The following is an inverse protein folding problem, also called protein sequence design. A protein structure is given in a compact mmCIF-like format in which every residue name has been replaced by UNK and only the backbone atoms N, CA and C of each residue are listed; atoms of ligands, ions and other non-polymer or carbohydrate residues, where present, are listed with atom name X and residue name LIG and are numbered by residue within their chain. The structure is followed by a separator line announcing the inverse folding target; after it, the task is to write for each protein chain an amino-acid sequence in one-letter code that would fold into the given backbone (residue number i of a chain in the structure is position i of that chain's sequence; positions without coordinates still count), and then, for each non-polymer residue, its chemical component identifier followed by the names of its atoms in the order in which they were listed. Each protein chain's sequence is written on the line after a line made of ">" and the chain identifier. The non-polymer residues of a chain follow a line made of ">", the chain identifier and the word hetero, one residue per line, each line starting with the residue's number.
data_IF_779079317816
#
_entry.id   IF_779079317816
#
_cell.length_a   1.000
_cell.length_b   1.000
_cell.length_c   1.000
_cell.angle_alpha   90.00
_cell.angle_beta   90.00
_cell.angle_gamma   90.00
#
_symmetry.space_group_name_H-M   'P 1'
#
loop_
_entity.id
_entity.type
_entity.pdbx_description
1 polymer ?
#
# COMPACT_ATOMS: atom_id res chain seq x y z
N UNK A 1 -6.47 16.89 -30.16
CA UNK A 1 -4.75 16.74 -30.53
C UNK A 1 -4.10 17.94 -29.68
N UNK A 2 -3.19 17.91 -30.47
CA UNK A 2 -2.28 19.45 -29.75
C UNK A 2 -2.21 20.92 -31.00
N UNK A 3 -2.55 22.10 -30.98
CA UNK A 3 -2.46 23.22 -31.92
C UNK A 3 -1.20 22.81 -32.52
N UNK A 4 -1.30 23.44 -33.85
CA UNK A 4 0.34 22.77 -34.85
C UNK A 4 0.96 24.23 -35.06
N UNK A 5 2.22 24.82 -35.21
CA UNK A 5 2.79 25.76 -35.26
C UNK A 5 2.91 26.07 -36.55
N UNK A 6 2.12 26.68 -37.30
CA UNK A 6 2.38 27.47 -38.72
C UNK A 6 3.39 28.29 -38.64
N UNK A 7 4.63 27.95 -39.34
CA UNK A 7 5.57 28.50 -40.35
C UNK A 7 5.35 28.87 -41.57
N UNK A 8 6.15 30.33 -41.92
CA UNK A 8 6.38 30.75 -43.22
C UNK A 8 7.64 30.24 -44.17
N UNK A 9 8.10 30.70 -45.31
CA UNK A 9 8.76 30.45 -45.78
C UNK A 9 9.91 30.31 -45.94
N UNK A 10 10.29 31.74 -44.46
CA UNK A 10 11.22 32.14 -44.01
C UNK A 10 12.19 31.41 -42.88
N UNK A 11 10.80 30.44 -41.82
CA UNK A 11 10.94 29.90 -41.24
C UNK A 11 10.30 30.66 -39.56
N UNK A 12 9.71 31.56 -40.27
CA UNK A 12 8.80 33.06 -39.36
C UNK A 12 7.54 32.12 -38.66
N UNK A 13 7.28 32.08 -37.63
CA UNK A 13 6.17 31.90 -37.16
C UNK A 13 4.79 33.06 -37.44
N UNK A 14 3.56 32.15 -37.86
CA UNK A 14 2.62 33.12 -37.98
C UNK A 14 1.59 32.81 -37.34
N UNK A 15 1.03 31.71 -37.32
CA UNK A 15 0.13 31.40 -36.05
C UNK A 15 0.34 30.22 -35.15
N UNK A 16 -0.73 29.65 -34.82
CA UNK A 16 -0.76 28.29 -34.02
C UNK A 16 -2.31 28.07 -34.43
N UNK A 17 -2.26 26.62 -34.83
CA UNK A 17 -3.86 26.05 -35.62
C UNK A 17 -4.07 25.25 -34.60
N UNK A 18 -5.41 24.94 -34.11
CA UNK A 18 -5.40 23.89 -33.29
C UNK A 18 -5.89 22.66 -34.05
N UNK A 19 -6.06 21.55 -33.80
CA UNK A 19 -6.20 20.16 -33.91
C UNK A 19 -7.68 19.80 -34.45
N UNK A 20 -8.55 20.75 -33.51
CA UNK A 20 -9.76 20.78 -34.21
C UNK A 20 -10.02 21.46 -35.74
N UNK A 21 -9.44 22.78 -35.95
CA UNK A 21 -9.77 23.58 -36.70
C UNK A 21 -8.82 23.20 -37.93
N UNK A 22 -7.55 22.41 -38.06
CA UNK A 22 -6.44 22.16 -38.87
C UNK A 22 -6.66 21.09 -39.75
N UNK A 23 -6.48 21.75 -40.93
CA UNK A 23 -6.44 21.58 -41.87
C UNK A 23 -5.81 19.82 -41.89
N UNK A 24 -5.93 18.87 -43.19
CA UNK A 24 -5.17 17.59 -43.79
C UNK A 24 -3.87 17.71 -43.40
N UNK A 25 -3.63 19.08 -44.38
CA UNK A 25 -1.67 19.27 -44.41
C UNK A 25 -1.58 20.11 -42.92
N UNK A 26 -2.30 21.00 -42.11
CA UNK A 26 -1.84 21.52 -41.24
C UNK A 26 -1.57 20.55 -39.97
N UNK A 27 -2.68 19.04 -40.44
CA UNK A 27 -2.60 17.96 -39.39
C UNK A 27 -0.84 17.47 -39.31
N UNK A 28 -0.56 17.21 -40.24
CA UNK A 28 0.73 16.70 -40.77
C UNK A 28 1.98 17.55 -39.95
N UNK A 29 1.96 18.79 -39.71
CA UNK A 29 2.83 19.50 -39.07
C UNK A 29 3.02 18.98 -37.65
N UNK A 30 4.55 18.52 -37.81
CA UNK A 30 5.37 17.72 -36.24
C UNK A 30 5.37 18.95 -35.04
N UNK A 31 5.75 19.85 -35.57
CA UNK A 31 5.68 21.37 -34.59
C UNK A 31 4.80 21.63 -33.74
N UNK A 32 4.32 20.87 -32.52
CA UNK A 32 3.44 21.40 -31.82
C UNK A 32 3.78 22.53 -30.78
N UNK A 33 2.72 22.92 -30.65
CA UNK A 33 2.34 24.06 -29.27
C UNK A 33 2.26 23.39 -28.09
N UNK A 34 3.15 23.97 -27.14
CA UNK A 34 2.84 23.23 -25.70
C UNK A 34 2.39 23.74 -25.13
N UNK A 35 1.49 25.83 -25.32
CA UNK A 35 0.84 26.07 -24.24
C UNK A 35 1.17 26.98 -23.32
N UNK A 36 2.56 26.96 -23.48
CA UNK A 36 3.29 27.91 -22.73
C UNK A 36 4.05 29.21 -23.30
N UNK A 37 3.75 29.97 -22.75
CA UNK A 37 3.73 31.60 -23.41
C UNK A 37 4.69 32.63 -21.88
N UNK A 38 5.51 33.32 -22.98
CA UNK A 38 6.24 34.24 -22.11
C UNK A 38 5.52 35.39 -22.84
N UNK A 39 4.90 36.74 -22.62
CA UNK A 39 4.37 37.64 -23.22
C UNK A 39 4.17 39.01 -22.66
N UNK A 40 4.53 40.05 -23.55
CA UNK A 40 4.14 40.99 -22.71
C UNK A 40 2.83 41.65 -22.23
N UNK A 41 2.81 42.22 -20.65
CA UNK A 41 1.93 42.42 -20.12
C UNK A 41 0.70 43.40 -21.00
N UNK A 42 0.99 44.40 -21.24
CA UNK A 42 0.26 45.29 -22.10
C UNK A 42 -0.41 44.71 -23.59
N UNK A 43 0.15 44.28 -24.28
CA UNK A 43 0.14 43.59 -25.45
C UNK A 43 -0.76 42.17 -24.85
N UNK A 44 -0.57 41.50 -24.10
CA UNK A 44 -1.56 40.66 -23.50
C UNK A 44 -2.74 41.26 -23.33
N UNK A 45 -2.86 42.32 -22.50
CA UNK A 45 -4.57 42.80 -22.55
C UNK A 45 -5.30 42.99 -23.21
N UNK A 46 -4.38 43.63 -24.11
CA UNK A 46 -4.84 43.93 -25.58
C UNK A 46 -5.45 42.80 -26.42
N UNK A 47 -5.23 42.12 -26.24
CA UNK A 47 -4.92 40.44 -27.32
C UNK A 47 -6.52 40.10 -26.52
N UNK A 48 -6.59 39.96 -25.39
CA UNK A 48 -7.76 39.44 -24.78
C UNK A 48 -8.70 39.61 -24.72
N UNK A 49 -8.88 41.04 -25.09
CA UNK A 49 -10.32 42.08 -25.27
C UNK A 49 -10.45 42.11 -26.81
N UNK A 50 -9.62 41.34 -27.58
CA UNK A 50 -9.60 41.10 -29.17
C UNK A 50 -10.30 39.84 -29.59
N UNK A 51 -9.78 38.75 -28.27
CA UNK A 51 -10.45 37.37 -29.27
C UNK A 51 -12.06 37.38 -29.00
N UNK A 52 -12.14 36.35 -29.97
CA UNK A 52 -13.78 35.91 -30.79
C UNK A 52 -13.59 34.71 -30.29
N UNK A 53 -14.87 33.82 -30.24
CA UNK A 53 -15.40 32.70 -30.14
C UNK A 53 -15.36 31.90 -31.84
N UNK A 54 -14.89 31.81 -32.69
CA UNK A 54 -14.86 32.07 -33.71
C UNK A 54 -14.28 30.63 -34.48
N UNK A 55 -14.54 29.47 -34.10
CA UNK A 55 -14.03 28.29 -33.95
C UNK A 55 -14.68 27.28 -33.58
N UNK A 56 -14.55 26.06 -34.52
CA UNK A 56 -15.15 24.72 -34.17
C UNK A 56 -15.85 24.46 -33.06
N UNK A 57 -14.77 24.76 -31.68
CA UNK A 57 -15.29 24.53 -30.67
C UNK A 57 -16.41 25.81 -29.84
N UNK A 58 -16.38 26.69 -30.34
CA UNK A 58 -17.20 28.14 -30.10
C UNK A 58 -16.38 28.45 -28.81
N UNK A 59 -14.67 28.30 -28.53
CA UNK A 59 -14.06 29.13 -27.25
C UNK A 59 -13.38 29.88 -27.65
N UNK A 60 -12.35 31.16 -26.43
CA UNK A 60 -12.17 31.79 -26.83
C UNK A 60 -10.28 31.11 -27.08
N UNK A 61 -9.65 31.11 -28.07
CA UNK A 61 -8.37 30.44 -27.87
C UNK A 61 -7.63 31.17 -27.79
N UNK A 62 -7.05 30.98 -26.68
CA UNK A 62 -5.29 31.72 -26.20
C UNK A 62 -4.48 31.45 -27.63
N UNK A 63 -4.39 30.66 -28.43
CA UNK A 63 -3.41 30.60 -29.18
C UNK A 63 -3.39 31.64 -30.47
N UNK A 64 -4.64 32.29 -30.90
CA UNK A 64 -4.74 33.32 -31.66
C UNK A 64 -3.80 34.21 -31.67
N UNK A 65 -3.78 34.61 -30.18
CA UNK A 65 -2.68 36.47 -29.39
C UNK A 65 -1.27 36.19 -30.45
N UNK A 66 -1.05 34.86 -30.66
CA UNK A 66 -0.01 34.61 -31.87
C UNK A 66 -0.10 35.65 -33.10
N UNK A 67 -1.05 34.56 -33.85
CA UNK A 67 -1.58 35.60 -35.24
C UNK A 67 -1.24 36.71 -34.62
N UNK A 68 -2.41 37.88 -33.56
CA UNK A 68 -2.54 39.01 -33.60
C UNK A 68 -1.43 39.54 -33.52
N UNK A 69 -0.33 39.28 -32.70
CA UNK A 69 0.82 39.84 -32.15
C UNK A 69 1.75 39.97 -34.03
N UNK A 70 1.89 38.50 -34.81
CA UNK A 70 2.50 39.05 -36.14
C UNK A 70 1.52 40.08 -37.28
N UNK A 71 0.31 39.84 -37.26
CA UNK A 71 -0.17 41.26 -37.41
C UNK A 71 0.04 42.30 -37.69
N UNK A 72 0.26 42.67 -36.00
CA UNK A 72 0.47 43.97 -35.35
C UNK A 72 1.88 44.40 -35.54
N UNK A 73 2.80 43.27 -36.41
CA UNK A 73 4.13 43.46 -36.78
C UNK A 73 5.57 43.05 -35.57
N UNK A 74 4.94 42.48 -34.24
CA UNK A 74 6.04 42.07 -32.99
C UNK A 74 6.38 40.94 -33.45
N UNK A 75 7.64 40.59 -32.65
CA UNK A 75 8.25 39.70 -32.85
C UNK A 75 7.72 38.85 -31.98
N UNK A 76 7.54 37.48 -32.64
CA UNK A 76 7.31 35.92 -32.37
C UNK A 76 8.35 35.19 -32.48
N UNK A 77 8.64 34.42 -31.20
CA UNK A 77 9.87 33.80 -31.45
C UNK A 77 9.46 32.32 -30.46
N UNK A 78 9.87 30.98 -30.97
CA UNK A 78 9.60 30.04 -29.97
C UNK A 78 10.65 28.94 -30.03
N UNK A 79 10.70 29.00 -29.15
CA UNK A 79 11.54 28.26 -28.12
C UNK A 79 11.93 26.59 -28.16
N UNK A 80 12.03 25.44 -29.08
CA UNK A 80 12.24 24.51 -29.31
C UNK A 80 12.83 23.30 -28.03
N UNK A 81 12.75 22.44 -27.49
CA UNK A 81 12.63 22.00 -26.40
C UNK A 81 13.05 20.32 -27.51
N UNK A 82 14.24 20.14 -26.81
CA UNK A 82 14.69 18.57 -27.77
C UNK A 82 13.91 17.30 -26.65
N UNK A 83 13.66 17.89 -25.43
CA UNK A 83 13.08 16.78 -24.75
C UNK A 83 11.43 17.05 -24.32
N UNK A 84 10.76 16.28 -25.56
CA UNK A 84 8.84 16.51 -25.16
C UNK A 84 8.44 15.56 -24.06
N UNK A 85 9.04 15.28 -23.61
CA UNK A 85 8.32 14.60 -22.36
C UNK A 85 8.12 15.65 -21.15
N UNK A 86 9.01 17.13 -21.52
CA UNK A 86 9.04 18.39 -20.54
C UNK A 86 7.82 18.99 -20.87
N UNK A 87 7.46 18.73 -22.42
CA UNK A 87 6.07 19.44 -22.58
C UNK A 87 4.73 18.80 -23.37
N UNK A 88 4.92 16.92 -22.61
CA UNK A 88 4.25 16.60 -22.53
C UNK A 88 2.45 16.73 -21.97
N UNK A 89 1.47 16.99 -22.50
CA UNK A 89 0.10 17.62 -22.09
C UNK A 89 -0.79 16.62 -21.74
N UNK A 90 -1.09 16.51 -20.19
CA UNK A 90 -2.06 15.39 -19.83
C UNK A 90 -3.52 15.61 -19.89
N UNK A 91 -4.03 14.95 -21.00
CA UNK A 91 -5.10 14.97 -21.67
C UNK A 91 -5.68 13.58 -21.61
N UNK A 92 -5.29 12.02 -21.24
CA UNK A 92 -5.68 10.84 -21.13
C UNK A 92 -5.07 10.48 -20.07
N UNK A 93 -5.45 9.09 -19.35
CA UNK A 93 -5.00 8.01 -18.41
C UNK A 93 -3.46 7.78 -19.28
N UNK A 94 -3.32 7.42 -20.34
CA UNK A 94 -2.41 7.21 -20.73
C UNK A 94 -0.99 8.20 -21.06
N UNK A 95 -1.43 9.66 -21.29
CA UNK A 95 -0.54 10.63 -21.08
C UNK A 95 0.14 10.90 -19.38
N UNK A 96 -1.04 10.26 -18.68
CA UNK A 96 -0.67 10.46 -17.04
C UNK A 96 0.28 9.33 -17.15
N UNK A 97 0.13 7.83 -17.31
CA UNK A 97 1.21 6.77 -17.15
C UNK A 97 2.79 7.35 -17.57
N UNK A 98 2.47 7.59 -18.73
CA UNK A 98 3.80 8.33 -19.46
C UNK A 98 4.71 9.25 -18.57
N UNK A 99 3.57 10.31 -18.30
CA UNK A 99 4.54 11.54 -17.88
C UNK A 99 5.16 10.86 -16.00
N UNK A 100 4.15 9.67 -15.21
CA UNK A 100 4.48 9.32 -14.48
C UNK A 100 5.79 8.27 -14.19
N UNK A 101 5.71 7.79 -15.07
CA UNK A 101 6.91 6.43 -15.98
C UNK A 101 8.31 7.59 -15.68
N UNK A 102 8.18 8.92 -16.61
CA UNK A 102 9.32 9.36 -16.90
C UNK A 102 9.71 10.17 -15.33
N UNK A 103 9.04 10.73 -14.62
CA UNK A 103 8.66 11.28 -12.97
C UNK A 103 9.27 10.37 -12.41
N UNK A 104 8.93 8.92 -12.14
CA UNK A 104 9.70 8.09 -11.43
C UNK A 104 10.96 7.29 -11.95
N UNK A 105 11.40 7.79 -13.79
CA UNK A 105 12.90 7.70 -13.68
C UNK A 105 13.81 8.41 -13.36
N UNK A 106 12.95 9.83 -13.15
CA UNK A 106 14.10 11.19 -13.01
C UNK A 106 14.41 11.01 -11.20
N UNK A 107 13.50 10.05 -10.07
CA UNK A 107 13.37 10.09 -9.07
C UNK A 107 14.23 9.05 -8.60
N UNK A 108 14.26 8.11 -9.28
CA UNK A 108 15.24 6.44 -9.31
C UNK A 108 16.88 7.60 -9.66
N UNK A 109 16.86 7.67 -10.95
CA UNK A 109 18.28 8.50 -10.98
C UNK A 109 18.80 9.25 -9.87
N UNK A 110 17.87 10.00 -8.94
CA UNK A 110 18.44 11.41 -8.68
C UNK A 110 18.82 10.16 -6.73
N UNK A 111 18.18 9.02 -6.59
CA UNK A 111 18.59 8.66 -5.48
C UNK A 111 19.83 7.69 -5.64
N UNK A 112 19.43 6.59 -6.80
CA UNK A 112 20.89 6.15 -7.61
C UNK A 112 22.57 6.97 -7.16
N UNK A 113 22.13 7.83 -7.70
CA UNK A 113 23.33 9.12 -7.94
C UNK A 113 23.85 9.14 -6.51
N UNK A 114 23.06 9.65 -5.49
CA UNK A 114 22.72 9.76 -4.10
C UNK A 114 23.98 8.87 -3.16
N UNK A 115 24.20 7.55 -3.92
CA UNK A 115 24.56 5.77 -3.26
C UNK A 115 23.31 5.21 -2.72
N UNK A 116 22.31 5.24 -3.03
CA UNK A 116 21.02 4.19 -3.10
C UNK A 116 21.10 3.42 -4.33
N UNK A 117 21.34 1.79 -3.59
CA UNK A 117 20.75 0.04 -4.62
C UNK A 117 19.71 0.30 -4.87
N UNK A 118 19.43 0.34 -6.38
CA UNK A 118 18.52 0.09 -6.56
C UNK A 118 18.55 -1.57 -7.60
N UNK A 119 18.04 -2.51 -6.78
CA UNK A 119 17.93 -3.18 -7.71
C UNK A 119 17.17 -3.92 -9.43
N UNK A 120 16.06 -3.27 -9.31
CA UNK A 120 15.36 -3.39 -10.28
C UNK A 120 15.02 -1.61 -10.64
N UNK A 121 15.49 -0.80 -10.77
CA UNK A 121 14.58 0.74 -10.85
C UNK A 121 13.04 0.70 -11.31
N UNK A 122 13.00 0.03 -12.63
CA UNK A 122 11.87 0.38 -13.19
C UNK A 122 10.95 -0.75 -12.52
N UNK A 123 11.22 -1.22 -11.61
CA UNK A 123 9.80 -1.86 -10.03
C UNK A 123 10.29 -1.29 -8.93
N UNK A 124 10.45 -0.05 -8.64
CA UNK A 124 10.32 0.58 -7.72
C UNK A 124 9.69 2.13 -7.50
N UNK A 125 9.05 1.93 -6.57
CA UNK A 125 8.76 2.68 -6.67
C UNK A 125 8.37 4.30 -5.66
N UNK A 126 9.38 5.35 -5.45
CA UNK A 126 9.41 5.98 -4.73
C UNK A 126 8.59 7.61 -5.07
N UNK A 127 7.81 8.14 -3.95
CA UNK A 127 7.08 9.37 -4.24
C UNK A 127 8.37 10.38 -4.11
N UNK A 128 8.15 11.57 -4.31
CA UNK A 128 9.28 12.53 -4.56
C UNK A 128 9.87 13.43 -3.37
N UNK A 129 8.95 13.45 -2.06
CA UNK A 129 9.21 13.15 -1.12
C UNK A 129 9.74 12.66 -0.02
N UNK A 130 10.38 11.62 -0.95
CA UNK A 130 10.95 10.47 0.38
C UNK A 130 12.25 10.41 0.21
N UNK A 131 13.16 10.76 1.49
CA UNK A 131 14.84 10.48 1.65
C UNK A 131 15.05 8.94 2.09
N UNK A 132 15.84 8.52 1.36
CA UNK A 132 16.71 7.31 1.33
C UNK A 132 18.37 7.58 1.45
N UNK A 133 18.43 7.39 2.81
CA UNK A 133 20.18 7.21 2.93
C UNK A 133 21.01 6.46 1.73
N UNK A 134 22.06 6.85 1.93
CA UNK A 134 23.52 5.91 1.17
C UNK A 134 23.51 4.33 1.70
N UNK A 135 24.30 4.14 0.67
CA UNK A 135 24.36 2.47 1.05
C UNK A 135 22.93 1.59 1.56
N UNK A 136 21.63 1.93 1.35
CA UNK A 136 20.62 1.40 1.29
C UNK A 136 20.62 0.78 0.29
N UNK A 137 19.67 -0.36 -0.17
CA UNK A 137 18.64 -1.44 -1.05
C UNK A 137 17.69 -1.59 -0.97
N UNK A 138 17.02 -0.98 -2.04
CA UNK A 138 15.59 -1.34 -2.92
C UNK A 138 15.22 -2.06 -3.33
N UNK A 139 14.96 -3.20 -3.07
CA UNK A 139 14.31 -4.41 -3.88
C UNK A 139 13.12 -4.58 -5.11
N UNK A 140 12.77 -5.06 -5.66
CA UNK A 140 11.88 -4.68 -6.85
C UNK A 140 10.40 -4.87 -6.09
N UNK A 141 9.35 -4.21 -6.12
CA UNK A 141 8.42 -4.27 -5.82
C UNK A 141 8.12 -3.11 -4.64
N UNK A 142 9.13 -2.80 -3.98
CA UNK A 142 8.80 -1.95 -2.54
C UNK A 142 8.25 -0.27 -3.48
N UNK A 143 7.58 0.26 -1.93
CA UNK A 143 7.08 1.47 -2.47
C UNK A 143 7.05 2.15 -1.59
N UNK A 144 7.33 3.02 -1.84
CA UNK A 144 8.27 4.69 -0.39
C UNK A 144 7.10 5.44 -1.11
N UNK A 145 6.27 5.66 0.19
CA UNK A 145 5.33 6.62 -0.27
C UNK A 145 5.19 8.15 0.80
N UNK A 146 4.75 9.10 0.51
CA UNK A 146 4.62 10.35 1.06
C UNK A 146 5.62 10.68 1.73
N UNK A 147 6.17 11.20 3.06
CA UNK A 147 7.50 11.31 3.58
C UNK A 147 7.83 10.57 4.42
N UNK A 148 7.79 9.70 4.00
CA UNK A 148 9.02 8.17 4.39
C UNK A 148 10.42 8.80 3.89
N UNK A 149 11.04 8.54 5.25
CA UNK A 149 12.40 8.80 5.59
C UNK A 149 13.43 6.97 5.68
N UNK A 150 14.58 7.24 5.18
CA UNK A 150 14.91 5.88 5.07
C UNK A 150 16.09 6.23 5.58
N UNK A 151 16.96 5.73 6.55
CA UNK A 151 18.24 5.51 7.04
C UNK A 151 19.62 5.08 6.17
N UNK A 152 20.34 5.21 6.67
CA UNK A 152 21.84 4.57 5.66
C UNK A 152 21.82 3.27 5.78
N UNK A 153 22.35 2.57 5.44
CA UNK A 153 22.77 0.99 5.10
C UNK A 153 21.43 -0.08 5.68
N UNK A 154 20.76 0.50 5.14
CA UNK A 154 19.06 0.05 5.21
C UNK A 154 19.58 -1.49 4.51
N UNK A 155 18.28 -2.27 4.45
CA UNK A 155 17.58 -3.16 3.31
C UNK A 155 16.53 -3.72 3.47
N UNK A 156 15.67 -3.17 1.97
CA UNK A 156 14.33 -3.28 1.72
C UNK A 156 13.82 -4.06 1.05
N UNK A 157 13.35 -5.30 1.23
CA UNK A 157 12.75 -6.63 0.16
C UNK A 157 11.29 -5.97 -0.16
N UNK A 158 11.38 -7.49 -1.14
CA UNK A 158 10.66 -6.74 -2.51
C UNK A 158 8.90 -7.06 -1.85
N UNK A 159 8.14 -6.11 -2.66
CA UNK A 159 6.90 -6.14 -2.34
C UNK A 159 6.52 -5.39 -0.82
N UNK A 160 7.18 -4.81 -0.40
CA UNK A 160 7.59 -4.19 1.06
C UNK A 160 6.70 -1.92 0.61
N UNK A 161 5.96 -2.56 1.40
CA UNK A 161 5.10 -0.85 1.56
C UNK A 161 5.08 -0.38 2.62
N UNK A 162 5.99 0.99 2.49
CA UNK A 162 5.98 2.11 3.68
C UNK A 162 5.72 3.36 3.21
N UNK A 163 4.58 4.14 4.10
CA UNK A 163 3.86 4.84 4.41
C UNK A 163 4.23 5.99 5.23
N UNK A 164 4.53 7.41 5.21
CA UNK A 164 4.75 8.37 6.23
C UNK A 164 5.34 7.36 7.28
N UNK A 165 6.36 6.62 7.24
CA UNK A 165 7.23 6.10 8.20
C UNK A 165 8.43 6.45 8.17
N UNK A 166 8.90 6.30 9.30
CA UNK A 166 10.50 6.66 9.75
C UNK A 166 11.37 5.74 9.90
N UNK A 167 12.80 5.51 8.95
CA UNK A 167 13.05 4.29 9.52
C UNK A 167 14.67 4.75 9.41
N UNK A 168 15.10 4.73 10.76
CA UNK A 168 16.74 4.77 11.30
C UNK A 168 17.54 3.60 10.34
N UNK A 169 18.99 3.23 11.21
CA UNK A 169 20.27 3.62 10.22
C UNK A 169 19.82 1.45 10.41
N UNK A 170 20.80 0.70 9.33
CA UNK A 170 21.02 -0.16 9.52
C UNK A 170 20.00 -1.22 9.58
N UNK A 171 18.66 -0.86 9.58
CA UNK A 171 17.53 -1.79 9.41
C UNK A 171 17.32 -2.71 8.36
N UNK A 172 16.74 -4.10 8.66
CA UNK A 172 16.22 -4.95 7.72
C UNK A 172 14.75 -4.69 8.15
N UNK A 173 13.93 -4.92 6.75
CA UNK A 173 12.94 -4.77 6.24
C UNK A 173 12.88 -6.16 5.10
N UNK A 174 11.57 -7.41 5.47
CA UNK A 174 11.93 -8.20 4.50
C UNK A 174 10.82 -8.23 3.97
N UNK A 175 10.40 -9.16 2.80
CA UNK A 175 9.81 -9.00 2.21
C UNK A 175 8.15 -9.17 2.57
N UNK A 176 7.27 -8.00 1.78
CA UNK A 176 5.71 -8.68 1.80
C UNK A 176 5.58 -7.79 3.28
N UNK A 177 6.33 -6.47 3.64
CA UNK A 177 6.09 -6.08 4.80
C UNK A 177 4.86 -4.18 4.63
N UNK A 178 3.75 -4.30 5.02
CA UNK A 178 3.50 -3.23 5.01
C UNK A 178 3.30 -1.72 6.48
N UNK A 179 4.00 -0.71 6.43
CA UNK A 179 4.39 -0.29 7.53
C UNK A 179 3.71 1.59 7.58
N UNK A 180 2.59 1.76 7.90
CA UNK A 180 1.78 3.39 7.74
C UNK A 180 2.08 3.81 8.91
N UNK A 181 2.68 5.07 8.90
CA UNK A 181 3.21 6.52 9.94
C UNK A 181 3.76 4.92 11.25
N UNK A 182 4.81 4.26 10.48
CA UNK A 182 5.90 3.80 11.88
C UNK A 182 6.83 4.68 11.82
N UNK A 183 7.57 4.28 13.02
CA UNK A 183 8.78 4.63 13.26
C UNK A 183 9.98 2.68 13.88
N UNK A 184 10.95 3.15 13.37
CA UNK A 184 12.04 1.86 13.43
C UNK A 184 13.00 2.66 13.57
N UNK A 185 13.68 2.53 14.67
CA UNK A 185 15.11 2.45 15.42
C UNK A 185 15.84 1.70 14.55
N UNK A 186 17.73 1.96 15.02
CA UNK A 186 18.38 1.42 13.99
C UNK A 186 18.42 -0.21 14.77
N UNK A 187 18.97 -0.70 14.13
CA UNK A 187 19.42 -1.86 14.02
C UNK A 187 18.16 -3.09 14.13
N UNK A 188 16.90 -2.61 13.81
CA UNK A 188 15.78 -3.36 14.10
C UNK A 188 15.61 -4.30 12.80
N UNK A 189 14.40 -5.32 12.99
CA UNK A 189 14.28 -6.39 11.74
C UNK A 189 12.96 -6.39 12.17
N UNK A 190 12.17 -6.11 10.61
CA UNK A 190 10.89 -6.08 10.61
C UNK A 190 10.26 -7.25 9.24
N UNK A 191 9.67 -8.24 9.52
CA UNK A 191 9.15 -8.96 8.86
C UNK A 191 9.68 -10.56 8.61
N UNK A 192 9.33 -11.39 7.59
CA UNK A 192 8.58 -11.14 6.30
C UNK A 192 7.29 -10.94 6.96
N UNK A 193 6.15 -10.28 5.75
CA UNK A 193 4.94 -10.63 5.96
C UNK A 193 4.00 -9.72 7.50
N UNK A 194 4.81 -8.72 8.20
CA UNK A 194 4.94 -7.64 8.99
C UNK A 194 3.65 -6.69 8.64
N UNK A 195 2.73 -6.49 9.10
CA UNK A 195 1.99 -4.93 9.35
C UNK A 195 1.73 -4.10 10.43
N UNK A 196 2.74 -3.08 10.10
CA UNK A 196 3.17 -1.62 11.51
C UNK A 196 2.14 -1.01 11.05
N UNK A 197 0.87 -0.73 11.74
CA UNK A 197 -0.28 0.73 11.94
C UNK A 197 0.39 1.62 12.55
N UNK A 198 -0.17 3.00 12.38
CA UNK A 198 0.07 4.14 12.71
C UNK A 198 0.05 3.98 14.60
N UNK A 199 1.31 4.76 14.96
CA UNK A 199 1.91 4.57 16.30
C UNK A 199 2.46 3.09 16.72
N UNK A 200 2.98 3.10 16.27
CA UNK A 200 4.03 1.38 15.96
C UNK A 200 5.67 2.32 15.92
N UNK A 201 5.97 2.02 17.61
CA UNK A 201 7.72 2.17 17.39
C UNK A 201 8.43 0.65 18.02
N UNK A 202 9.12 0.87 16.76
CA UNK A 202 9.97 -0.10 17.30
C UNK A 202 11.12 0.31 17.57
N UNK A 203 12.07 -0.07 18.64
CA UNK A 203 13.33 0.27 19.42
C UNK A 203 14.39 -0.41 18.77
N UNK A 204 15.16 0.37 18.86
CA UNK A 204 16.88 -0.05 18.49
C UNK A 204 16.53 -1.86 18.36
N UNK A 205 17.10 -2.21 17.44
CA UNK A 205 17.48 -4.34 17.73
C UNK A 205 16.08 -4.66 17.88
N UNK A 206 14.97 -4.59 17.71
CA UNK A 206 13.99 -4.58 18.02
C UNK A 206 13.38 -5.75 16.71
N UNK A 207 12.50 -6.67 17.29
CA UNK A 207 12.15 -7.80 16.00
C UNK A 207 10.52 -7.76 16.19
N UNK A 208 10.26 -7.44 14.85
CA UNK A 208 8.81 -7.80 14.59
C UNK A 208 9.11 -9.01 13.43
N UNK A 209 8.83 -10.07 14.07
CA UNK A 209 8.69 -11.09 12.41
C UNK A 209 7.47 -11.67 11.61
N UNK A 210 7.24 -12.65 11.41
CA UNK A 210 5.71 -13.17 10.00
C UNK A 210 4.54 -12.66 11.35
N UNK A 211 3.68 -12.56 10.52
CA UNK A 211 2.32 -12.38 10.35
C UNK A 211 1.85 -11.62 11.99
N UNK A 212 2.69 -10.06 12.10
CA UNK A 212 2.53 -9.81 13.33
C UNK A 212 2.03 -8.84 12.60
N UNK A 213 0.89 -8.12 13.78
CA UNK A 213 0.09 -6.82 13.68
C UNK A 213 -0.07 -5.91 14.29
N UNK A 214 1.11 -4.58 14.35
CA UNK A 214 1.26 -3.62 15.35
C UNK A 214 0.27 -2.34 14.95
N UNK A 215 -0.65 -2.02 16.99
CA UNK A 215 -1.36 -0.86 15.68
C UNK A 215 -1.11 0.20 17.98
N UNK A 216 -0.39 1.22 17.54
CA UNK A 216 -0.30 2.32 18.76
C UNK A 216 0.77 1.28 19.35
N UNK A 217 1.38 0.42 19.74
CA UNK A 217 2.28 -0.27 20.04
C UNK A 217 3.81 0.37 19.93
N UNK A 218 4.44 0.25 21.67
CA UNK A 218 5.89 0.36 21.62
C UNK A 218 6.83 -1.06 21.76
N UNK A 219 7.65 -1.06 20.87
CA UNK A 219 8.55 -2.58 21.03
C UNK A 219 10.09 -1.92 21.94
N UNK A 220 10.29 -2.47 22.92
CA UNK A 220 11.52 -2.06 23.71
C UNK A 220 12.97 -2.65 23.03
N UNK A 221 13.74 -1.95 23.38
CA UNK A 221 15.04 -2.21 22.69
C UNK A 221 15.37 -4.28 23.19
N UNK A 222 15.86 -4.75 22.08
CA UNK A 222 16.03 -6.16 21.75
C UNK A 222 14.87 -6.83 21.69
N UNK A 223 13.89 -6.11 22.01
CA UNK A 223 12.51 -7.48 22.46
C UNK A 223 11.93 -7.89 21.08
N UNK A 224 11.21 -8.76 21.53
CA UNK A 224 11.03 -9.60 20.21
C UNK A 224 9.54 -10.22 19.64
N UNK A 225 9.27 -10.06 18.55
CA UNK A 225 7.46 -10.36 18.55
C UNK A 225 7.21 -11.15 17.40
N UNK A 226 7.85 -12.00 17.47
CA UNK A 226 7.99 -12.99 16.20
C UNK A 226 7.38 -13.14 15.47
N UNK A 227 5.66 -14.05 15.43
CA UNK A 227 5.00 -14.95 15.07
C UNK A 227 3.66 -14.69 15.09
N UNK A 228 2.65 -14.27 14.26
CA UNK A 228 1.53 -14.60 14.11
C UNK A 228 0.90 -14.33 15.68
N UNK A 229 0.98 -12.57 15.47
CA UNK A 229 0.56 -12.09 17.25
C UNK A 229 -0.21 -10.49 16.54
N UNK A 230 -0.97 -10.27 17.47
CA UNK A 230 -1.73 -8.69 17.42
C UNK A 230 -1.72 -8.33 18.84
N UNK A 231 -0.61 -6.80 18.29
CA UNK A 231 -0.43 -6.10 19.86
C UNK A 231 -0.91 -5.08 19.51
N UNK A 232 -2.09 -4.28 20.24
CA UNK A 232 -2.84 -3.35 19.99
C UNK A 232 -2.74 -2.67 21.47
N UNK A 233 -2.50 -1.04 21.54
CA UNK A 233 -2.49 -0.14 22.48
C UNK A 233 -1.60 -0.71 23.85
N UNK A 234 -0.59 -1.25 22.99
CA UNK A 234 0.36 -1.91 24.08
C UNK A 234 1.80 -1.29 23.99
N UNK A 235 2.08 -1.37 25.37
CA UNK A 235 4.20 -0.79 25.87
C UNK A 235 4.61 -1.86 26.19
N UNK A 236 5.29 -2.60 25.67
CA UNK A 236 6.45 -3.54 25.57
C UNK A 236 8.16 -3.40 26.46
N UNK A 237 8.82 -3.45 27.51
CA UNK A 237 9.77 -3.34 28.14
C UNK A 237 11.07 -3.81 27.28
N UNK A 238 12.36 -3.96 27.58
CA UNK A 238 13.20 -4.31 27.02
C UNK A 238 13.68 -5.46 26.82
N UNK A 239 14.12 -6.16 26.02
CA UNK A 239 13.97 -8.13 26.30
C UNK A 239 13.25 -9.01 26.48
N UNK A 240 11.66 -8.54 25.79
CA UNK A 240 10.85 -8.82 26.11
C UNK A 240 10.90 -9.90 24.89
N UNK A 241 10.60 -11.41 25.39
CA UNK A 241 10.15 -12.24 24.49
C UNK A 241 8.64 -12.58 24.54
N UNK A 242 8.10 -11.94 23.07
CA UNK A 242 6.32 -12.39 23.03
C UNK A 242 6.24 -13.79 21.94
N UNK A 243 5.75 -14.99 22.77
CA UNK A 243 5.41 -16.06 22.29
C UNK A 243 4.57 -15.90 21.14
N UNK A 244 4.28 -17.01 20.07
CA UNK A 244 3.75 -16.85 18.91
C UNK A 244 2.16 -16.83 19.35
N UNK A 245 1.30 -16.33 18.82
CA UNK A 245 -0.31 -15.87 18.78
C UNK A 245 -0.84 -15.14 19.58
N UNK A 246 0.21 -14.42 20.34
CA UNK A 246 -0.05 -13.43 21.60
C UNK A 246 -0.93 -12.66 20.95
N UNK A 247 -2.14 -11.99 21.79
CA UNK A 247 -2.99 -11.19 21.38
C UNK A 247 -3.38 -10.36 22.72
N UNK A 248 -3.26 -9.29 22.17
CA UNK A 248 -3.90 -8.24 23.29
C UNK A 248 -5.42 -7.87 22.89
N UNK A 249 -6.25 -8.16 23.80
CA UNK A 249 -7.48 -7.98 23.46
C UNK A 249 -7.54 -6.20 24.60
N UNK A 250 -7.38 -5.87 23.69
CA UNK A 250 -7.52 -3.99 24.00
C UNK A 250 -8.84 -3.52 23.76
N UNK A 251 -10.16 -4.32 23.47
CA UNK A 251 -10.84 -3.63 22.53
C UNK A 251 -12.25 -4.24 23.67
N UNK A 252 -13.22 -3.62 24.34
CA UNK A 252 -14.33 -4.30 25.22
C UNK A 252 -15.85 -4.05 24.30
N UNK A 253 -15.90 -3.48 23.00
CA UNK A 253 -17.09 -3.51 22.38
C UNK A 253 -17.14 -1.77 22.90
N UNK A 254 -16.93 -1.13 23.13
CA UNK A 254 -17.03 0.67 23.79
C UNK A 254 -15.88 1.37 23.45
N UNK A 255 -14.67 0.91 24.68
CA UNK A 255 -13.34 1.38 24.91
C UNK A 255 -12.09 0.82 24.64
N UNK A 256 -11.36 1.45 24.14
CA UNK A 256 -10.10 0.81 24.26
C UNK A 256 -9.52 0.74 25.83
N UNK A 257 -8.03 -0.13 25.95
CA UNK A 257 -7.64 -0.19 27.40
C UNK A 257 -5.86 -0.87 26.57
N UNK A 258 -5.02 0.02 27.95
CA UNK A 258 -3.82 0.04 27.29
C UNK A 258 -3.28 -1.62 28.29
N UNK A 259 -2.13 -2.48 27.30
CA UNK A 259 -0.96 -3.72 28.01
C UNK A 259 0.20 -3.00 28.07
N UNK A 260 0.26 -3.07 29.28
CA UNK A 260 1.83 -3.05 29.72
C UNK A 260 2.77 -4.28 29.83
N UNK A 261 3.76 -4.33 29.24
CA UNK A 261 4.82 -5.57 29.49
C UNK A 261 6.13 -4.89 29.55
N UNK A 262 6.66 -4.92 31.38
CA UNK A 262 7.99 -4.35 31.78
C UNK A 262 8.86 -5.38 31.06
N UNK A 263 10.07 -4.98 31.58
CA UNK A 263 11.62 -5.56 31.06
C UNK A 263 11.70 -6.92 31.23
N UNK A 264 12.41 -7.68 30.61
CA UNK A 264 12.56 -9.08 30.55
C UNK A 264 11.62 -10.12 31.10
N UNK A 265 10.54 -9.56 30.23
CA UNK A 265 9.42 -10.56 30.39
C UNK A 265 9.26 -11.69 29.36
N UNK A 266 8.64 -12.77 29.59
CA UNK A 266 8.84 -13.65 29.33
C UNK A 266 7.11 -14.25 28.80
N UNK A 267 6.65 -13.98 27.78
CA UNK A 267 4.79 -14.46 27.21
C UNK A 267 5.34 -15.81 26.68
N UNK A 268 4.51 -16.66 27.36
CA UNK A 268 4.44 -17.81 26.24
C UNK A 268 3.30 -18.12 25.30
N UNK A 269 3.66 -19.08 24.14
CA UNK A 269 2.43 -18.90 23.19
C UNK A 269 1.33 -19.09 23.37
N UNK A 270 0.50 -18.64 22.49
CA UNK A 270 -1.37 -18.54 22.58
C UNK A 270 -1.96 -18.16 23.78
N UNK A 271 -1.26 -17.18 24.32
CA UNK A 271 -1.44 -16.02 25.41
C UNK A 271 -2.91 -14.88 24.95
N UNK A 272 -3.49 -14.86 26.16
CA UNK A 272 -4.58 -13.45 25.57
C UNK A 272 -4.22 -12.51 26.32
N UNK A 273 -4.02 -11.03 26.84
CA UNK A 273 -3.99 -10.25 27.74
C UNK A 273 -5.11 -9.73 27.27
N UNK A 274 -5.46 -9.70 28.56
CA UNK A 274 -7.39 -9.03 28.54
C UNK A 274 -6.58 -7.40 29.09
N UNK A 275 -6.40 -6.25 28.14
CA UNK A 275 -6.35 -5.33 29.00
C UNK A 275 -7.51 -4.80 29.40
N UNK A 276 -6.96 -3.48 30.44
CA UNK A 276 -6.24 -3.33 30.82
C UNK A 276 -5.46 -4.23 31.96
N UNK A 277 -3.33 -4.22 31.64
CA UNK A 277 -3.20 -5.41 32.51
C UNK A 277 -1.70 -4.90 32.54
N UNK A 278 -1.27 -5.15 33.73
CA UNK A 278 0.42 -4.94 33.72
C UNK A 278 1.05 -5.98 33.73
N UNK A 279 2.19 -6.51 33.00
CA UNK A 279 3.20 -7.55 33.58
C UNK A 279 4.16 -7.13 33.74
N UNK A 280 4.58 -7.78 35.35
CA UNK A 280 5.71 -7.16 36.05
C UNK A 280 7.38 -7.51 35.36
N UNK A 281 8.52 -7.25 35.37
CA UNK A 281 9.39 -6.81 35.52
C UNK A 281 9.91 -8.88 35.71
N UNK A 282 10.54 -9.18 34.73
CA UNK A 282 11.10 -10.61 34.89
C UNK A 282 9.84 -11.76 34.65
N UNK A 283 8.57 -11.15 34.46
CA UNK A 283 7.68 -12.45 35.00
C UNK A 283 8.00 -13.21 33.69
N UNK A 284 7.28 -14.55 34.35
CA UNK A 284 6.78 -15.61 33.10
C UNK A 284 5.36 -16.10 32.63
N UNK A 285 4.49 -16.15 31.53
CA UNK A 285 3.54 -16.18 31.38
C UNK A 285 3.78 -17.45 30.68
N UNK A 286 2.45 -18.09 30.75
CA UNK A 286 2.58 -20.43 30.61
C UNK A 286 2.28 -19.61 29.29
N UNK A 287 2.19 -20.57 28.35
CA UNK A 287 1.46 -20.68 27.09
C UNK A 287 0.03 -21.14 27.37
N UNK A 288 -0.55 -20.94 26.79
CA UNK A 288 -2.38 -20.68 26.36
C UNK A 288 -2.93 -20.01 27.57
N UNK A 289 -1.98 -19.22 28.27
CA UNK A 289 -2.92 -18.45 29.31
C UNK A 289 -3.94 -17.12 29.01
N UNK A 290 -4.83 -16.86 29.79
CA UNK A 290 -5.82 -15.88 29.67
C UNK A 290 -5.14 -15.20 30.45
N UNK A 291 -4.91 -13.70 30.64
CA UNK A 291 -4.08 -12.86 31.70
C UNK A 291 -5.35 -11.76 31.68
N UNK A 292 -6.04 -11.91 32.91
CA UNK A 292 -7.18 -10.73 33.41
C UNK A 292 -6.86 -10.16 34.49
N UNK A 293 -5.13 -10.03 35.27
CA UNK A 293 -4.68 -9.67 36.05
C UNK A 293 -3.77 -9.30 36.15
N UNK A 294 -3.07 -8.04 36.74
CA UNK A 294 -1.65 -7.91 36.65
C UNK A 294 -0.99 -9.02 37.20
N UNK A 295 0.31 -9.10 36.83
CA UNK A 295 1.23 -10.20 37.14
C UNK A 295 2.38 -9.56 37.61
N UNK A 296 2.71 -10.21 39.15
CA UNK A 296 3.96 -9.20 39.71
C UNK A 296 5.15 -10.02 39.57
N UNK A 297 6.06 -9.06 39.45
CA UNK A 297 7.15 -9.14 38.98
C UNK A 297 8.04 -10.54 39.22
N UNK A 298 8.52 -11.06 38.35
CA UNK A 298 9.65 -12.60 38.59
C UNK A 298 8.52 -13.33 39.23
N UNK A 299 6.91 -12.95 38.93
CA UNK A 299 6.32 -14.11 38.80
C UNK A 299 5.56 -15.06 37.72
N UNK A 300 4.97 -16.39 37.93
CA UNK A 300 4.67 -16.86 37.12
C UNK A 300 3.15 -17.11 36.86
N UNK A 301 2.58 -16.17 35.73
CA UNK A 301 1.54 -16.05 35.56
C UNK A 301 1.10 -17.45 34.34
N UNK A 302 -0.08 -18.17 35.46
CA UNK A 302 -0.73 -19.45 34.68
C UNK A 302 -2.30 -19.35 35.06
N UNK A 303 -3.18 -19.94 33.67
CA UNK A 303 -4.30 -20.11 33.68
C UNK A 303 -5.13 -21.20 32.99
N UNK A 304 -4.57 -22.91 33.09
CA UNK A 304 -4.79 -23.64 32.43
C UNK A 304 -5.29 -25.29 33.60
N UNK A 305 -6.25 -25.68 32.57
CA UNK A 305 -6.10 -26.74 33.11
C UNK A 305 -5.61 -27.76 32.91
N UNK A 306 -5.86 -28.90 34.13
CA UNK A 306 -4.78 -30.00 33.97
C UNK A 306 -5.07 -30.81 32.73
N UNK A 307 -4.31 -31.49 31.94
CA UNK A 307 -4.18 -32.05 30.54
C UNK A 307 -4.78 -33.70 31.10
N UNK A 308 -5.83 -34.05 30.88
CA UNK A 308 -6.75 -35.09 31.14
C UNK A 308 -6.67 -36.15 29.35
N UNK A 309 -5.67 -37.65 29.76
CA UNK A 309 -5.91 -38.36 28.44
C UNK A 309 -7.19 -39.30 28.62
N UNK A 310 -8.36 -39.20 27.68
CA UNK A 310 -9.18 -40.51 27.61
C UNK A 310 -9.40 -41.77 26.51
N UNK A 311 -8.23 -42.24 26.96
CA UNK A 311 -7.80 -43.65 25.90
C UNK A 311 -9.04 -43.99 25.38
N UNK A 312 -8.61 -45.00 23.97
CA UNK A 312 -9.79 -45.22 23.09
C UNK A 312 -10.72 -44.82 22.46
N UNK A 313 -11.07 -43.22 22.81
CA UNK A 313 -11.63 -42.52 22.78
C UNK A 313 -12.06 -42.20 20.99
N UNK A 314 -10.55 -41.66 20.83
CA UNK A 314 -10.72 -41.64 18.76
C UNK A 314 -10.92 -42.86 18.28
N UNK A 315 -10.90 -43.94 18.59
CA UNK A 315 -11.12 -44.83 18.00
C UNK A 315 -12.76 -45.58 17.91
N UNK A 316 -13.27 -45.12 19.42
CA UNK A 316 -14.99 -45.19 19.60
C UNK A 316 -15.49 -44.23 18.55
N UNK A 317 -14.99 -43.17 18.66
CA UNK A 317 -15.96 -42.19 17.74
C UNK A 317 -15.02 -42.42 16.25
N UNK A 318 -14.53 -43.25 16.23
CA UNK A 318 -14.43 -42.86 14.30
C UNK A 318 -15.78 -44.45 13.86
N UNK A 319 -15.60 -45.65 14.64
CA UNK A 319 -16.36 -46.49 14.82
C UNK A 319 -17.65 -45.91 15.04
N UNK A 320 -18.21 -45.11 15.52
CA UNK A 320 -19.70 -44.37 15.87
C UNK A 320 -19.81 -43.40 14.40
N UNK A 321 -19.28 -42.79 14.08
CA UNK A 321 -19.47 -41.96 13.18
C UNK A 321 -19.07 -43.03 11.58
N UNK A 322 -18.47 -44.19 11.63
CA UNK A 322 -18.96 -45.02 10.50
C UNK A 322 -20.26 -45.58 10.13
N UNK A 323 -20.75 -46.15 11.46
CA UNK A 323 -21.90 -46.81 11.54
C UNK A 323 -23.11 -45.80 11.57
N UNK A 324 -23.06 -44.69 11.81
CA UNK A 324 -23.85 -43.51 11.22
C UNK A 324 -23.94 -43.23 10.22
N UNK A 325 -22.78 -43.27 9.59
CA UNK A 325 -22.62 -42.98 8.02
C UNK A 325 -23.44 -44.32 7.41
N UNK A 326 -23.26 -45.41 7.69
CA UNK A 326 -23.61 -46.43 7.04
C UNK A 326 -25.53 -46.48 7.60
N UNK A 327 -25.84 -46.27 8.83
CA UNK A 327 -27.19 -46.29 8.70
C UNK A 327 -27.82 -44.80 7.55
N UNK A 328 -27.19 -43.52 7.57
CA UNK A 328 -27.60 -42.59 6.65
C UNK A 328 -27.05 -43.09 5.11
N UNK A 329 -26.93 -43.82 5.00
CA UNK A 329 -26.44 -44.59 3.43
C UNK A 329 -27.63 -45.54 3.18
N UNK A 330 -28.01 -46.37 4.38
CA UNK A 330 -29.41 -47.23 4.10
C UNK A 330 -30.76 -46.53 3.99
N UNK A 331 -30.72 -45.04 5.03
CA UNK A 331 -31.80 -44.67 5.25
C UNK A 331 -32.04 -43.96 3.90
N UNK A 332 -31.07 -43.33 2.82
CA UNK A 332 -31.64 -42.89 1.44
C UNK A 332 -31.75 -43.79 0.71
N UNK A 333 -31.14 -45.15 0.76
CA UNK A 333 -31.71 -46.06 0.13
C UNK A 333 -33.06 -46.69 -0.13
N UNK A 334 -33.55 -46.47 1.42
CA UNK A 334 -35.17 -46.82 1.64
C UNK A 334 -36.02 -45.84 1.23
N UNK A 335 -35.53 -44.78 1.27
CA UNK A 335 -36.65 -43.26 0.74
C UNK A 335 -36.57 -43.26 -0.52
N UNK A 336 -35.38 -43.77 -1.43
CA UNK A 336 -35.39 -43.84 -3.22
C UNK A 336 -36.56 -44.94 -3.45
N UNK A 337 -36.57 -45.94 -2.85
CA UNK A 337 -37.56 -46.99 -2.74
C UNK A 337 -38.87 -46.93 -2.87
N UNK A 338 -39.33 -45.95 -1.95
CA UNK A 338 -40.37 -45.54 -1.73
C UNK A 338 -41.28 -44.57 -2.48
N UNK A 339 -40.58 -43.81 -3.57
CA UNK A 339 -40.68 -42.76 -4.13
C UNK A 339 -41.25 -43.36 -5.43
N UNK A 340 -40.42 -44.48 -5.72
CA UNK A 340 -40.49 -45.66 -6.63
C UNK A 340 -41.98 -46.16 -6.94
N UNK A 341 -42.89 -46.26 -5.64
CA UNK A 341 -43.74 -47.23 -6.23
C UNK A 341 -45.63 -45.92 -5.64
N UNK A 342 -45.05 -44.82 -6.43
CA UNK A 342 -46.52 -44.20 -6.97
C UNK A 342 -46.42 -44.01 -8.17
N UNK A 343 -47.64 -45.04 -8.93
CA UNK A 343 -47.36 -45.24 -10.04
C UNK A 343 -48.48 -44.26 -10.65
N UNK A 344 -48.38 -43.07 -11.65
CA UNK A 344 -49.49 -42.85 -11.82
C UNK A 344 -50.32 -43.00 -12.77
N UNK A 345 -51.70 -43.47 -12.51
CA UNK A 345 -52.99 -43.74 -13.67
C UNK A 345 -52.90 -42.92 -14.88
N UNK A 346 -52.35 -43.47 -16.17
CA UNK A 346 -52.33 -42.51 -17.22
C UNK A 346 -53.76 -42.37 -17.84
N UNK A 347 -54.45 -41.31 -17.89
CA UNK A 347 -55.50 -40.64 -18.60
C UNK A 347 -55.33 -39.28 -18.53
N UNK A 348 -55.19 -38.29 -19.67
CA UNK A 348 -55.80 -37.53 -20.54
C UNK A 348 -54.91 -36.74 -20.96
N UNK A 349 -54.90 -37.00 -22.20
CA UNK A 349 -54.83 -35.66 -23.15
C UNK A 349 -55.81 -34.65 -22.97
N UNK A 350 -55.58 -33.39 -23.40
CA UNK A 350 -56.09 -32.27 -24.12
C UNK A 350 -55.56 -31.07 -23.91
N UNK A 351 -54.83 -30.55 -25.39
CA UNK A 351 -55.19 -29.53 -25.99
C UNK A 351 -55.08 -28.69 -25.43
N UNK A 352 -53.96 -27.19 -25.65
CA UNK A 352 -54.47 -26.14 -26.82
C UNK A 352 -54.11 -24.76 -26.08
N UNK A 353 -53.33 -24.13 -26.94
CA UNK A 353 -52.64 -22.47 -26.91
C UNK A 353 -51.72 -22.23 -26.29
#
# INVERSE_FOLDING_TARGET
>A
GYGRVVRGPSGEIRRVVEDQDASPEERSISEINVGTYVVDATFLGKALSQLRPQNVQGEFYITDIIEMAVQQGLKVAAWVTNDYLETTGINTREHLAIAEKEMRRRISQRLMLSGVTMLDPDRVIVDDGVEVGRDTSLYPGVMLEGRTVIGTNCVIHGNSRLNNSLVGNNVLIQDSCVLLEATIEEGAVIGPFAHLRPGSLIHRKGKVGNFVELKQTEVGEGSKVNHLSYLGDTVIGRNVNIGAGTITCNYDGFRKARTRIEDNVFIGSDVQLIAPVTIGEGALIAAGTTVTKNVPPNALGISRVPQINKEGTAAKRREILASSSATHAQAQQHDDTEESSLQPNPQHKKDSV
#
